data_IF_097098657630
#
_entry.id   IF_097098657630
#
_cell.length_a   1.000
_cell.length_b   1.000
_cell.length_c   1.000
_cell.angle_alpha   90.00
_cell.angle_beta   90.00
_cell.angle_gamma   90.00
#
_symmetry.space_group_name_H-M   'P 1'
#
loop_
_entity.id
_entity.type
_entity.pdbx_description
1 polymer ?
#
# COMPACT_ATOMS: atom_id res chain seq x y z
N UNK A 1 15.94 4.17 12.37
CA UNK A 1 17.06 3.59 11.39
C UNK A 1 16.91 2.31 10.95
N UNK A 2 15.88 2.49 10.36
CA UNK A 2 14.81 1.27 9.11
C UNK A 2 15.12 1.40 7.59
N UNK A 3 15.63 2.92 7.31
CA UNK A 3 15.14 3.46 5.98
C UNK A 3 16.45 3.37 4.54
N UNK A 4 17.47 2.37 5.61
CA UNK A 4 18.74 2.08 3.91
C UNK A 4 18.79 1.08 3.19
N UNK A 5 17.85 0.19 4.07
CA UNK A 5 17.71 -1.15 3.59
C UNK A 5 16.51 -1.63 2.70
N UNK A 6 16.00 -0.85 2.57
CA UNK A 6 14.42 -1.15 1.99
C UNK A 6 14.30 -1.04 0.23
N UNK A 7 14.69 -1.97 -0.66
CA UNK A 7 14.97 -2.06 -1.84
C UNK A 7 13.65 -1.04 -2.56
N UNK A 8 14.09 -0.12 -3.55
CA UNK A 8 13.21 0.83 -4.01
C UNK A 8 12.21 0.09 -4.72
N UNK A 9 10.72 0.50 -4.82
CA UNK A 9 9.75 -0.23 -5.89
C UNK A 9 10.15 0.19 -7.46
N UNK A 10 9.48 -0.73 -8.04
CA UNK A 10 9.91 -0.62 -9.42
C UNK A 10 9.44 0.80 -9.45
N UNK A 11 9.46 0.94 -11.10
CA UNK A 11 9.08 2.13 -11.83
C UNK A 11 7.54 2.03 -12.08
N UNK A 12 7.72 0.65 -12.60
CA UNK A 12 6.00 0.50 -13.03
C UNK A 12 4.52 0.64 -11.51
N UNK A 13 5.50 0.16 -10.68
CA UNK A 13 4.67 -0.36 -9.26
C UNK A 13 4.12 1.42 -9.15
N UNK A 14 5.89 2.49 -8.68
CA UNK A 14 5.39 3.76 -8.38
C UNK A 14 4.67 4.10 -9.90
N UNK A 15 4.47 4.04 -10.78
CA UNK A 15 3.46 4.96 -11.88
C UNK A 15 2.27 4.60 -11.52
N UNK A 16 2.23 3.52 -11.25
CA UNK A 16 0.74 2.26 -10.64
C UNK A 16 0.10 3.40 -9.93
N UNK A 17 0.89 3.48 -8.59
CA UNK A 17 0.44 3.74 -7.66
C UNK A 17 0.10 5.37 -7.58
N UNK A 18 1.27 6.29 -8.10
CA UNK A 18 0.69 7.64 -8.80
C UNK A 18 -0.98 7.88 -9.80
N UNK A 19 -1.01 6.76 -10.31
CA UNK A 19 -1.89 6.98 -11.83
C UNK A 19 -3.47 6.71 -10.33
N UNK A 20 -3.21 5.49 -9.26
CA UNK A 20 -4.13 5.29 -8.91
C UNK A 20 -4.64 6.41 -7.58
N UNK A 21 -3.61 6.75 -6.69
CA UNK A 21 -3.69 8.18 -6.00
C UNK A 21 -4.57 9.97 -7.12
N UNK A 22 -4.01 10.06 -7.86
CA UNK A 22 -4.89 11.07 -8.91
C UNK A 22 -6.18 10.72 -9.39
N UNK A 23 -6.36 9.36 -9.63
CA UNK A 23 -7.91 8.90 -9.73
C UNK A 23 -8.80 8.72 -7.87
N UNK A 24 -8.07 8.94 -7.15
CA UNK A 24 -8.84 8.78 -5.91
C UNK A 24 -8.73 10.01 -5.10
N UNK A 25 -10.13 11.00 -4.93
CA UNK A 25 -10.08 12.39 -3.96
C UNK A 25 -10.13 11.37 -2.15
N UNK A 26 -8.65 12.45 -1.74
CA UNK A 26 -8.52 12.08 -0.52
C UNK A 26 -7.83 11.03 -0.09
N UNK A 27 -7.11 10.49 -0.90
CA UNK A 27 -6.01 9.36 -0.94
C UNK A 27 -4.74 9.84 -1.92
N UNK A 28 -3.36 9.95 -0.82
CA UNK A 28 -2.26 10.29 -1.49
C UNK A 28 -1.42 8.99 -2.13
N UNK A 29 -0.14 9.59 -3.13
CA UNK A 29 0.70 8.49 -3.19
C UNK A 29 1.54 7.82 -2.19
N UNK A 30 1.60 8.78 -1.36
CA UNK A 30 2.47 8.43 -0.07
C UNK A 30 1.90 7.25 0.92
N UNK A 31 0.01 7.19 0.77
CA UNK A 31 -0.40 6.47 1.58
C UNK A 31 -0.44 4.83 0.93
N UNK A 32 -0.39 5.18 -0.78
CA UNK A 32 -0.56 4.15 -1.22
C UNK A 32 0.62 3.03 -1.19
N UNK A 33 1.95 3.66 -1.35
CA UNK A 33 3.40 3.55 -0.74
C UNK A 33 2.92 2.88 0.45
N UNK A 34 2.68 3.33 1.03
CA UNK A 34 2.87 2.30 2.54
C UNK A 34 1.59 1.10 2.57
N UNK A 35 0.69 1.36 2.39
CA UNK A 35 0.00 0.60 1.62
C UNK A 35 0.37 -1.08 1.26
N UNK A 36 0.86 -0.68 -0.38
CA UNK A 36 1.77 -1.32 -1.09
C UNK A 36 2.77 -2.40 0.44
N UNK A 37 3.68 -1.76 0.63
CA UNK A 37 5.05 -1.98 1.34
C UNK A 37 4.34 -2.87 2.55
N UNK A 38 2.72 -2.61 2.94
CA UNK A 38 2.55 -3.37 4.23
C UNK A 38 2.10 -4.63 3.77
N UNK A 39 1.72 -4.46 2.83
CA UNK A 39 0.96 -5.78 2.05
C UNK A 39 2.30 -6.65 1.57
N UNK A 40 3.01 -6.01 1.01
CA UNK A 40 4.44 -6.84 0.83
C UNK A 40 4.86 -8.00 2.19
N UNK A 41 5.35 -6.91 3.58
CA UNK A 41 5.38 -7.41 4.74
C UNK A 41 4.62 -8.34 5.40
N UNK A 42 3.39 -8.59 4.83
CA UNK A 42 2.08 -9.16 5.42
C UNK A 42 2.11 -10.64 4.37
N UNK A 43 2.39 -10.59 3.29
CA UNK A 43 2.48 -11.58 2.51
C UNK A 43 3.57 -12.34 3.12
N UNK A 44 5.10 -12.41 3.49
CA UNK A 44 6.03 -12.67 4.05
C UNK A 44 5.82 -13.08 5.29
N UNK A 45 5.15 -12.59 6.03
CA UNK A 45 4.74 -12.99 7.49
C UNK A 45 3.82 -14.38 7.71
N UNK A 46 2.90 -14.33 6.17
CA UNK A 46 2.19 -15.57 6.49
C UNK A 46 1.03 -15.36 5.37
N UNK A 47 1.19 -14.57 3.87
CA UNK A 47 0.43 -14.06 3.36
C UNK A 47 -0.02 -15.23 2.30
N UNK A 48 -1.06 -15.52 1.45
CA UNK A 48 -1.46 -16.80 0.71
C UNK A 48 -0.40 -16.83 -0.41
N UNK A 49 0.51 -18.18 -0.31
CA UNK A 49 1.50 -18.44 -1.30
C UNK A 49 0.82 -18.93 -2.61
N UNK A 50 -0.80 -18.92 -3.10
CA UNK A 50 -1.46 -18.86 -4.37
C UNK A 50 -0.85 -17.90 -5.30
N UNK A 51 -0.82 -16.73 -4.65
CA UNK A 51 -0.90 -15.42 -5.47
C UNK A 51 0.67 -14.94 -5.60
N UNK A 52 0.97 -14.40 -6.98
CA UNK A 52 2.96 -13.33 -6.45
C UNK A 52 2.44 -12.56 -5.45
N UNK A 53 3.43 -12.22 -4.97
CA UNK A 53 3.70 -11.29 -3.80
C UNK A 53 3.32 -9.65 -4.28
N UNK A 54 3.38 -9.19 -5.38
CA UNK A 54 3.19 -8.16 -6.25
C UNK A 54 1.79 -7.84 -6.32
N UNK A 55 0.71 -9.04 -6.70
CA UNK A 55 -0.76 -8.90 -7.23
C UNK A 55 -1.27 -8.89 -5.73
N UNK A 56 -0.47 -9.38 -4.50
CA UNK A 56 -0.92 -9.24 -2.94
C UNK A 56 -0.71 -8.42 -2.73
N UNK A 57 -0.13 -7.48 -3.10
CA UNK A 57 0.03 -5.98 -2.21
C UNK A 57 -0.89 -5.19 -3.15
N UNK A 58 -1.42 -5.28 -3.97
CA UNK A 58 -2.14 -4.48 -5.09
C UNK A 58 -3.17 -4.74 -4.53
N UNK A 59 -3.49 -6.10 -4.22
CA UNK A 59 -4.92 -6.38 -3.87
C UNK A 59 -5.24 -5.27 -2.69
N UNK A 60 -4.47 -5.14 -1.55
CA UNK A 60 -4.76 -4.67 -0.62
C UNK A 60 -4.80 -3.15 -1.22
N UNK A 61 -4.10 -2.29 -2.36
CA UNK A 61 -4.33 -0.98 -2.96
C UNK A 61 -5.32 -0.33 -3.18
N UNK A 62 -6.18 -1.80 -4.05
CA UNK A 62 -7.14 -1.77 -4.61
C UNK A 62 -8.61 -1.83 -3.22
N UNK A 63 -7.82 -2.91 -1.98
CA UNK A 63 -9.19 -2.47 -1.18
C UNK A 63 -9.10 -1.51 -0.48
N UNK A 64 -7.93 -0.86 -0.18
CA UNK A 64 -8.00 0.60 0.21
C UNK A 64 -8.58 1.49 -0.53
N UNK A 65 -8.21 1.13 -2.02
CA UNK A 65 -9.41 2.37 -2.58
C UNK A 65 -10.74 2.33 -2.45
N UNK A 66 -11.40 1.10 -2.40
CA UNK A 66 -12.34 0.91 -2.51
C UNK A 66 -13.16 1.13 -0.96
N UNK A 67 -12.65 1.28 0.29
CA UNK A 67 -13.25 1.72 1.24
C UNK A 67 -13.09 0.72 2.43
N UNK A 68 -12.45 -0.34 1.83
CA UNK A 68 -12.18 -1.56 2.92
C UNK A 68 -11.88 -0.78 4.15
N UNK A 69 -12.27 -1.43 5.10
CA UNK A 69 -12.28 -1.19 6.81
C UNK A 69 -11.23 -2.33 7.44
N UNK A 70 -11.04 -3.06 6.86
CA UNK A 70 -10.36 -4.79 6.98
C UNK A 70 -8.93 -4.45 7.40
N UNK A 71 -8.19 -2.85 6.48
CA UNK A 71 -6.78 -3.41 6.88
C UNK A 71 -6.11 -1.79 6.60
N UNK A 72 -5.35 -1.31 6.98
CA UNK A 72 -4.54 -0.01 6.49
C UNK A 72 -5.11 1.10 7.24
N UNK A 73 -6.19 0.67 7.80
CA UNK A 73 -7.46 1.90 8.61
C UNK A 73 -6.46 3.03 9.14
N UNK A 74 -5.96 2.78 9.55
CA UNK A 74 -4.62 3.81 10.74
C UNK A 74 -4.26 4.60 9.24
N UNK A 75 -4.01 4.48 8.01
CA UNK A 75 -3.86 5.59 7.06
C UNK A 75 -4.92 6.45 6.84
N UNK A 76 -6.43 5.65 6.78
CA UNK A 76 -7.42 6.67 6.72
C UNK A 76 -7.74 7.74 7.39
N UNK A 77 -7.66 7.75 8.70
CA UNK A 77 -7.46 8.80 9.74
C UNK A 77 -6.36 9.80 9.68
N UNK A 78 -7.08 10.96 9.08
CA UNK A 78 -6.41 12.24 9.06
C UNK A 78 -5.18 12.44 10.51
N UNK A 79 -4.58 12.10 10.93
CA UNK A 79 -3.54 12.43 12.04
C UNK A 79 -3.78 13.92 12.17
N UNK A 80 -4.97 13.68 12.88
CA UNK A 80 -4.62 15.41 13.81
C UNK A 80 -3.80 14.74 14.85
N UNK A 81 -2.84 15.19 14.64
CA UNK A 81 -1.68 15.44 15.96
C UNK A 81 -1.87 16.98 16.33
N UNK A 82 -2.68 16.50 17.59
CA UNK A 82 -2.31 17.54 18.63
C UNK A 82 -0.61 17.93 18.79
#
# INVERSE_FOLDING_TARGET
MARKFRRPLSAATRATLRRKAKAKKGVTYGQLVKVYRRGQGAFLGGGSRRVPMAAWAMGRVNSFLRGSRKHDTDLRRKRRKK
#
